data_IF_815985963338
#
_entry.id   IF_815985963338
#
_cell.length_a   1.000
_cell.length_b   1.000
_cell.length_c   1.000
_cell.angle_alpha   90.00
_cell.angle_beta   90.00
_cell.angle_gamma   90.00
#
_symmetry.space_group_name_H-M   'P 1'
#
loop_
_entity.id
_entity.type
_entity.pdbx_description
1 polymer ?
#
# COMPACT_ATOMS: atom_id res chain seq x y z
N UNK A 1 -14.65 -49.26 -52.05
CA UNK A 1 -14.65 -49.20 -50.91
C UNK A 1 -13.68 -49.86 -49.99
N UNK A 2 -13.06 -48.86 -48.97
CA UNK A 2 -12.88 -49.12 -47.46
C UNK A 2 -12.29 -48.02 -46.97
N UNK A 3 -12.20 -47.39 -45.87
CA UNK A 3 -12.00 -46.17 -45.73
C UNK A 3 -10.62 -46.48 -44.78
N UNK A 4 -9.55 -45.67 -44.84
CA UNK A 4 -8.61 -45.57 -44.13
C UNK A 4 -8.61 -44.31 -43.25
N UNK A 5 -9.28 -43.87 -41.74
CA UNK A 5 -9.45 -43.33 -41.09
C UNK A 5 -7.86 -42.65 -40.63
N UNK A 6 -7.72 -41.48 -40.66
CA UNK A 6 -6.45 -40.91 -39.94
C UNK A 6 -7.00 -40.26 -39.00
N UNK A 7 -6.27 -40.90 -37.76
CA UNK A 7 -6.49 -40.23 -36.59
C UNK A 7 -5.58 -39.08 -36.23
N UNK A 8 -6.32 -37.93 -36.71
CA UNK A 8 -5.55 -36.58 -35.95
C UNK A 8 -5.63 -36.63 -34.89
N UNK A 9 -3.95 -36.78 -34.02
CA UNK A 9 -3.65 -36.43 -32.93
C UNK A 9 -3.87 -34.64 -32.40
N UNK A 10 -5.15 -34.48 -32.14
CA UNK A 10 -4.87 -32.68 -31.50
C UNK A 10 -3.94 -32.44 -30.36
N UNK A 11 -2.96 -32.01 -30.36
CA UNK A 11 -1.91 -32.16 -29.06
C UNK A 11 -2.66 -30.89 -28.65
N UNK A 12 -3.31 -30.40 -27.83
CA UNK A 12 -3.71 -29.30 -27.22
C UNK A 12 -2.14 -29.02 -26.08
N UNK A 13 -1.70 -28.19 -26.63
CA UNK A 13 -0.76 -27.61 -25.50
C UNK A 13 -1.08 -26.38 -25.05
N UNK A 14 -1.34 -27.17 -23.55
CA UNK A 14 -2.11 -25.87 -22.47
C UNK A 14 -0.39 -25.33 -22.20
N UNK A 15 -0.78 -24.10 -22.55
CA UNK A 15 0.57 -23.05 -22.62
C UNK A 15 -0.24 -22.57 -20.88
N UNK A 16 0.53 -23.40 -19.69
CA UNK A 16 0.43 -22.81 -18.61
C UNK A 16 0.91 -21.16 -18.40
N UNK A 17 0.44 -20.50 -18.34
CA UNK A 17 0.93 -18.54 -18.34
C UNK A 17 1.48 -18.90 -16.88
N UNK A 18 2.91 -19.04 -16.64
CA UNK A 18 3.21 -19.63 -15.00
C UNK A 18 3.35 -17.97 -14.67
N UNK A 19 2.30 -17.26 -13.94
CA UNK A 19 2.01 -15.82 -13.60
C UNK A 19 3.49 -16.30 -12.43
N UNK A 20 4.23 -15.06 -12.82
CA UNK A 20 5.78 -15.24 -11.90
C UNK A 20 4.86 -15.22 -10.84
N UNK A 21 5.76 -16.14 -9.67
CA UNK A 21 5.32 -16.37 -8.53
C UNK A 21 6.22 -15.16 -7.77
N UNK A 22 5.59 -14.26 -7.41
CA UNK A 22 6.17 -12.64 -6.63
C UNK A 22 6.12 -13.17 -5.71
N UNK A 23 7.96 -12.66 -5.54
CA UNK A 23 8.16 -13.14 -4.37
C UNK A 23 8.00 -11.85 -3.32
N UNK A 24 6.63 -12.27 -2.82
CA UNK A 24 6.25 -11.95 -1.33
C UNK A 24 7.29 -11.70 -0.31
N UNK A 25 8.02 -10.44 0.02
CA UNK A 25 9.48 -10.37 1.16
C UNK A 25 8.53 -10.83 2.88
N UNK A 26 8.56 -11.39 3.45
CA UNK A 26 8.19 -12.05 5.00
C UNK A 26 8.00 -10.71 5.52
N UNK A 27 9.42 -10.06 5.43
CA UNK A 27 9.38 -8.78 6.05
C UNK A 27 8.66 -7.39 5.79
N UNK A 28 7.57 -7.26 4.41
CA UNK A 28 6.55 -6.20 4.71
C UNK A 28 5.55 -6.53 5.44
N UNK A 29 5.35 -7.77 5.63
CA UNK A 29 3.90 -8.35 6.12
C UNK A 29 3.50 -7.84 7.32
N UNK A 30 2.06 -7.13 7.68
CA UNK A 30 2.06 -6.75 8.82
C UNK A 30 1.30 -5.61 8.52
N UNK A 31 1.25 -4.45 9.91
CA UNK A 31 0.33 -3.55 9.75
C UNK A 31 1.68 -2.08 10.41
N UNK A 32 1.53 -1.05 9.33
CA UNK A 32 2.66 0.15 9.65
C UNK A 32 2.08 1.37 10.09
N UNK A 33 2.04 1.81 10.31
CA UNK A 33 1.97 3.45 10.82
C UNK A 33 2.79 4.68 10.33
N UNK A 34 1.70 5.71 9.65
CA UNK A 34 2.64 6.50 8.94
C UNK A 34 2.99 7.20 10.32
N UNK A 35 4.47 7.62 9.65
CA UNK A 35 4.93 8.48 10.55
C UNK A 35 5.34 9.82 10.08
N UNK A 36 5.47 9.76 8.38
CA UNK A 36 6.01 11.14 7.80
C UNK A 36 5.12 11.28 6.67
N UNK A 37 4.40 11.92 5.91
CA UNK A 37 4.22 12.27 4.58
C UNK A 37 4.71 13.46 4.06
N UNK A 38 5.97 13.25 3.07
CA UNK A 38 7.14 14.78 2.62
C UNK A 38 7.22 14.42 1.45
N UNK A 39 8.01 15.56 0.45
CA UNK A 39 8.15 15.49 -0.14
C UNK A 39 9.63 16.44 -0.62
N UNK A 40 10.09 15.83 -1.38
CA UNK A 40 12.04 16.36 -1.74
C UNK A 40 11.55 17.47 -2.75
N UNK A 41 12.04 18.78 -2.47
CA UNK A 41 11.46 19.65 -4.10
C UNK A 41 12.74 19.37 -4.58
N UNK A 42 12.73 20.21 -6.03
CA UNK A 42 13.68 20.86 -6.93
C UNK A 42 15.03 20.80 -6.56
N UNK A 43 15.00 21.51 -5.34
CA UNK A 43 16.57 21.74 -4.62
C UNK A 43 17.47 21.15 -3.55
N UNK A 44 16.27 19.58 -3.76
CA UNK A 44 16.78 19.27 -2.85
C UNK A 44 16.24 19.06 -1.14
N UNK A 45 15.39 20.10 -0.69
CA UNK A 45 14.82 20.24 0.18
C UNK A 45 13.72 19.14 0.14
N UNK A 46 14.02 18.63 1.56
CA UNK A 46 12.52 17.98 2.46
C UNK A 46 11.51 18.67 3.11
N UNK A 47 10.67 18.86 2.53
CA UNK A 47 9.44 19.47 3.64
C UNK A 47 8.09 18.80 3.54
N UNK A 48 7.09 19.42 4.64
CA UNK A 48 5.92 18.19 4.86
C UNK A 48 4.65 18.52 3.26
N UNK A 49 4.68 17.43 2.80
CA UNK A 49 3.55 17.42 1.73
C UNK A 49 1.85 17.42 2.47
N UNK A 50 1.88 16.35 3.53
CA UNK A 50 0.35 16.46 4.17
C UNK A 50 0.92 16.72 6.02
N UNK A 51 1.42 18.08 5.77
CA UNK A 51 1.49 18.43 7.70
C UNK A 51 2.42 18.05 8.28
N UNK A 52 2.17 18.59 9.48
CA UNK A 52 3.57 18.05 10.46
C UNK A 52 3.42 16.78 11.12
N UNK A 53 2.23 16.28 11.28
CA UNK A 53 1.97 14.33 12.13
C UNK A 53 0.86 14.62 11.17
N UNK A 54 1.38 13.72 10.29
CA UNK A 54 0.26 13.10 9.14
C UNK A 54 -0.24 11.67 9.82
N UNK A 55 -1.46 11.28 9.35
CA UNK A 55 -1.91 10.02 9.59
C UNK A 55 -2.15 9.23 9.18
N UNK A 56 -1.90 7.74 9.29
CA UNK A 56 -2.07 6.59 8.19
C UNK A 56 -1.72 5.77 8.08
N UNK A 57 -1.86 4.84 7.46
CA UNK A 57 -1.37 3.01 7.71
C UNK A 57 -1.03 2.61 6.34
N UNK A 58 -0.08 1.53 6.09
CA UNK A 58 -0.02 0.40 5.27
C UNK A 58 0.35 -0.80 6.15
N UNK A 59 -0.78 -2.08 5.14
CA UNK A 59 -1.44 -3.18 5.77
C UNK A 59 -0.89 -3.92 4.63
N UNK A 60 0.07 -4.66 4.47
CA UNK A 60 0.24 -5.89 3.89
C UNK A 60 0.44 -7.12 4.35
N UNK A 61 -0.32 -7.97 3.30
CA UNK A 61 -1.50 -9.25 4.06
C UNK A 61 -0.35 -10.24 3.03
N UNK A 62 -0.39 -11.64 3.80
CA UNK A 62 -0.10 -12.73 3.25
C UNK A 62 0.06 -13.32 1.77
N UNK A 63 -1.48 -13.05 1.58
CA UNK A 63 -2.06 -12.99 0.39
C UNK A 63 -1.83 -12.17 -0.85
N UNK A 64 -0.86 -11.40 -0.64
CA UNK A 64 -0.50 -10.26 -1.81
C UNK A 64 -1.61 -9.26 -2.05
N UNK A 65 -1.92 -8.94 -0.78
CA UNK A 65 -2.97 -7.71 -0.96
C UNK A 65 -2.62 -6.31 -0.51
N UNK A 66 -2.50 -5.21 -0.50
CA UNK A 66 -2.36 -4.05 0.57
C UNK A 66 -3.72 -3.34 0.51
N UNK A 67 -3.52 -2.42 1.75
CA UNK A 67 -3.61 -1.12 1.66
C UNK A 67 -3.08 0.08 2.14
N UNK A 68 -3.01 1.25 1.75
CA UNK A 68 -2.23 2.46 1.87
C UNK A 68 -3.49 3.33 2.56
N UNK A 69 -3.15 4.02 3.17
CA UNK A 69 -4.22 5.57 3.63
C UNK A 69 -2.98 6.50 4.12
N UNK A 70 -3.30 7.71 3.81
CA UNK A 70 -2.41 8.48 4.03
C UNK A 70 -3.63 9.99 4.03
N UNK A 71 -3.35 10.60 5.26
CA UNK A 71 -4.24 11.86 5.32
C UNK A 71 -3.36 12.72 6.25
N UNK A 72 -3.64 14.27 5.74
CA UNK A 72 -2.78 15.26 6.51
C UNK A 72 -3.34 15.28 7.82
N UNK A 73 -2.60 16.50 8.22
CA UNK A 73 -2.51 16.81 9.49
C UNK A 73 -3.75 17.53 9.89
N UNK A 74 -4.07 18.78 9.22
CA UNK A 74 -5.28 19.23 9.29
C UNK A 74 -6.95 18.59 8.05
N UNK A 75 -7.60 18.54 8.90
CA UNK A 75 -8.62 18.09 8.05
C UNK A 75 -10.25 18.57 8.28
N UNK A 76 -10.29 19.44 7.41
CA UNK A 76 -11.87 20.30 7.41
C UNK A 76 -13.02 19.32 7.66
N UNK A 77 -13.60 19.52 9.23
CA UNK A 77 -15.02 18.42 9.20
C UNK A 77 -15.96 19.39 8.32
N UNK A 78 -17.25 17.94 8.04
CA UNK A 78 -18.15 19.13 7.66
C UNK A 78 -18.85 19.35 8.80
N UNK A 79 -19.57 20.61 8.25
CA UNK A 79 -20.23 21.42 8.92
C UNK A 79 -21.61 20.87 9.45
N UNK A 80 -22.13 20.36 8.10
CA UNK A 80 -23.16 19.32 7.97
C UNK A 80 -22.80 17.52 8.75
N UNK A 81 -23.55 16.83 9.12
CA UNK A 81 -24.06 15.49 10.08
C UNK A 81 -24.25 14.26 8.36
N UNK A 82 -24.81 15.41 7.17
CA UNK A 82 -25.27 14.28 6.27
C UNK A 82 -24.08 14.35 5.07
N UNK A 83 -23.34 13.76 5.12
CA UNK A 83 -22.26 13.26 4.46
C UNK A 83 -22.32 13.99 2.54
N UNK A 84 -24.00 13.68 2.28
CA UNK A 84 -24.41 14.23 0.64
C UNK A 84 -24.36 15.50 0.48
N UNK A 85 -24.35 16.59 1.85
CA UNK A 85 -24.59 17.70 1.89
C UNK A 85 -23.38 18.94 1.92
N UNK A 86 -22.36 18.28 1.96
CA UNK A 86 -20.84 18.91 2.23
C UNK A 86 -21.21 20.00 1.24
N UNK A 87 -20.13 20.76 1.51
CA UNK A 87 -19.73 22.20 0.33
C UNK A 87 -18.78 21.76 -0.84
N UNK A 88 -19.06 22.38 -1.86
CA UNK A 88 -17.51 21.59 -3.21
C UNK A 88 -16.12 22.16 -2.38
N UNK A 89 -15.84 23.19 -1.53
CA UNK A 89 -14.78 23.44 -0.77
C UNK A 89 -14.26 22.48 0.43
N UNK A 90 -15.62 21.97 1.32
CA UNK A 90 -15.37 20.48 2.25
C UNK A 90 -14.96 19.31 1.49
N UNK A 91 -15.36 18.60 -0.07
CA UNK A 91 -15.08 17.81 -0.56
C UNK A 91 -14.07 17.84 -1.08
N UNK A 92 -13.01 19.00 -1.40
CA UNK A 92 -12.46 19.31 -2.57
C UNK A 92 -11.20 19.46 -1.37
N UNK A 93 -11.25 19.78 -0.12
CA UNK A 93 -10.65 19.71 1.21
C UNK A 93 -10.39 18.03 1.78
N UNK A 94 -11.33 17.72 1.75
CA UNK A 94 -11.42 16.26 2.13
C UNK A 94 -10.15 15.28 0.90
N UNK A 95 -10.80 15.51 -0.36
CA UNK A 95 -10.06 14.73 -1.46
C UNK A 95 -8.38 15.19 -1.86
N UNK A 96 -8.33 16.34 -1.89
CA UNK A 96 -7.01 17.27 -1.42
C UNK A 96 -5.89 16.39 -0.47
N UNK A 97 -6.37 16.36 0.57
CA UNK A 97 -5.48 16.32 1.80
C UNK A 97 -5.75 14.49 2.07
N UNK A 98 -5.87 13.90 1.40
CA UNK A 98 -5.43 12.27 1.46
C UNK A 98 -4.58 11.42 0.21
N UNK A 99 -4.41 10.67 0.62
CA UNK A 99 -3.97 9.52 -1.10
C UNK A 99 -3.81 8.46 -0.34
N UNK A 100 -5.04 7.69 -0.83
CA UNK A 100 -5.36 6.21 -0.02
C UNK A 100 -5.80 5.08 -1.76
N UNK A 101 -4.38 4.11 -1.51
CA UNK A 101 -5.32 3.69 -2.62
C UNK A 101 -5.00 1.85 -1.98
N UNK A 102 -5.54 0.80 -2.78
CA UNK A 102 -5.66 -0.86 -2.15
C UNK A 102 -5.54 -1.41 -3.49
N UNK A 103 -4.81 -2.62 -3.38
CA UNK A 103 -4.86 -3.46 -4.67
C UNK A 103 -3.89 -4.77 -4.16
N UNK A 104 -3.32 -5.18 -5.22
CA UNK A 104 -1.99 -6.26 -4.72
C UNK A 104 -0.34 -5.63 -4.63
N UNK A 105 0.61 -6.28 -4.60
CA UNK A 105 1.62 -6.10 -3.98
C UNK A 105 2.69 -6.97 -4.29
N UNK A 106 3.78 -6.58 -4.89
CA UNK A 106 5.11 -7.78 -5.03
C UNK A 106 6.58 -6.54 -4.99
N UNK A 107 7.58 -7.53 -4.37
CA UNK A 107 8.87 -7.15 -4.33
C UNK A 107 9.84 -7.78 -4.79
N UNK A 108 10.62 -7.03 -5.48
CA UNK A 108 11.91 -7.44 -6.38
C UNK A 108 12.84 -6.74 -5.22
N UNK A 109 13.34 -8.01 -4.55
CA UNK A 109 14.57 -7.40 -3.26
C UNK A 109 16.16 -7.60 -4.21
N UNK A 110 16.06 -7.86 -4.95
CA UNK A 110 17.60 -7.70 -5.90
C UNK A 110 17.50 -6.21 -6.65
N UNK A 111 16.19 -5.76 -7.04
CA UNK A 111 16.38 -4.08 -7.13
C UNK A 111 16.11 -3.31 -5.95
N UNK A 112 15.54 -3.62 -4.85
CA UNK A 112 14.86 -3.05 -3.67
C UNK A 112 13.43 -2.35 -4.13
N UNK A 113 12.64 -2.54 -5.41
CA UNK A 113 11.56 -2.06 -5.74
C UNK A 113 9.89 -2.61 -4.90
N UNK A 114 9.17 -1.94 -4.46
CA UNK A 114 7.70 -2.31 -4.13
C UNK A 114 7.08 -2.11 -5.65
N UNK A 115 6.32 -3.15 -6.14
CA UNK A 115 5.18 -2.33 -7.47
C UNK A 115 3.76 -2.88 -6.57
N UNK A 116 3.31 -1.69 -6.81
CA UNK A 116 1.81 -1.79 -6.59
C UNK A 116 0.97 -1.37 -7.74
N UNK A 117 0.32 -2.89 -8.00
CA UNK A 117 -0.80 -3.29 -8.64
C UNK A 117 -2.21 -2.17 -8.08
N UNK A 118 -2.09 -0.96 -8.70
CA UNK A 118 -4.10 -0.44 -7.86
C UNK A 118 -4.99 -0.95 -8.52
N UNK A 119 -5.43 -1.14 -7.71
CA UNK A 119 -7.18 -1.75 -8.12
C UNK A 119 -8.04 -0.40 -7.98
N UNK A 120 -8.21 0.32 -6.57
CA UNK A 120 -8.64 2.02 -6.77
C UNK A 120 -7.38 2.83 -5.80
N UNK A 121 -8.13 4.14 -5.86
CA UNK A 121 -7.64 4.90 -5.40
C UNK A 121 -8.47 6.40 -5.17
N UNK A 122 -7.95 6.73 -4.43
CA UNK A 122 -8.46 8.12 -4.20
C UNK A 122 -8.11 9.54 -5.65
N UNK A 123 -7.32 8.78 -6.34
CA UNK A 123 -7.02 9.34 -7.68
C UNK A 123 -7.36 8.49 -8.67
N UNK A 124 -8.22 8.48 -9.48
CA UNK A 124 -9.11 7.57 -10.20
C UNK A 124 -8.46 7.13 -11.66
N UNK A 125 -7.38 8.65 -12.12
CA UNK A 125 -6.25 8.02 -12.93
C UNK A 125 -4.86 7.30 -12.58
N UNK A 126 -5.22 7.01 -11.64
CA UNK A 126 -4.16 5.86 -10.50
C UNK A 126 -4.72 4.31 -10.82
N UNK A 127 -6.08 3.69 -11.29
CA UNK A 127 -6.94 2.69 -10.93
C UNK A 127 -6.44 1.87 -11.67
N UNK A 128 -6.44 0.80 -11.66
CA UNK A 128 -5.66 -0.45 -12.97
C UNK A 128 -4.52 0.10 -13.40
N UNK A 129 -3.66 0.76 -12.55
CA UNK A 129 -2.14 0.65 -12.64
C UNK A 129 -1.37 0.41 -12.11
N UNK A 130 0.01 0.13 -12.45
CA UNK A 130 1.13 -0.76 -12.19
C UNK A 130 2.00 0.70 -11.83
N UNK A 131 2.46 0.87 -10.01
CA UNK A 131 3.34 1.86 -9.41
C UNK A 131 4.19 1.24 -8.95
N UNK A 132 5.86 1.64 -9.76
CA UNK A 132 6.82 0.81 -9.29
C UNK A 132 7.69 1.71 -8.49
N UNK A 133 7.84 1.39 -7.23
CA UNK A 133 8.46 2.69 -6.09
C UNK A 133 10.04 1.94 -5.47
N UNK A 134 10.99 2.49 -5.81
CA UNK A 134 11.97 2.20 -4.78
C UNK A 134 11.30 2.42 -3.11
N UNK A 135 12.09 1.36 -2.28
CA UNK A 135 11.67 1.28 -1.04
C UNK A 135 13.14 1.60 -0.23
N UNK A 136 12.98 1.21 1.11
CA UNK A 136 14.01 1.23 2.00
C UNK A 136 13.41 0.77 3.22
N UNK A 137 13.35 -0.49 3.60
CA UNK A 137 13.32 -1.32 5.00
C UNK A 137 14.67 -1.41 6.10
N UNK A 138 14.77 -0.36 7.44
CA UNK A 138 15.73 -0.35 7.90
C UNK A 138 14.72 -0.91 9.44
N UNK A 139 14.89 -2.16 10.02
CA UNK A 139 14.46 -2.88 11.16
C UNK A 139 12.87 -2.32 10.80
N UNK A 140 12.10 -1.73 11.90
CA UNK A 140 10.91 -1.51 11.71
C UNK A 140 10.48 -0.09 10.73
N UNK A 141 11.02 0.53 10.33
CA UNK A 141 11.15 1.61 9.64
C UNK A 141 10.89 1.30 8.02
N UNK A 142 10.05 1.28 7.35
CA UNK A 142 9.90 1.67 6.01
C UNK A 142 9.62 2.59 5.35
N UNK A 143 10.11 3.05 3.93
CA UNK A 143 9.80 4.10 3.01
C UNK A 143 9.64 3.79 1.74
N UNK A 144 9.27 4.59 1.11
CA UNK A 144 9.03 4.70 -0.03
C UNK A 144 9.59 5.96 -0.86
N UNK A 145 9.56 5.89 -2.08
CA UNK A 145 9.71 7.24 -2.82
C UNK A 145 8.78 6.88 -4.00
N UNK A 146 7.58 8.18 -4.65
CA UNK A 146 6.94 8.08 -5.90
C UNK A 146 7.65 8.71 -6.71
N UNK A 147 7.23 8.52 -8.18
CA UNK A 147 8.21 9.35 -9.45
C UNK A 147 8.03 10.57 -8.94
N UNK A 148 8.87 11.36 -9.87
CA UNK A 148 8.03 13.36 -9.81
C UNK A 148 7.32 13.30 -9.67
N UNK A 149 6.49 14.31 -9.66
CA UNK A 149 5.56 15.13 -10.15
C UNK A 149 5.82 16.04 -10.96
N UNK A 150 4.93 16.86 -11.73
CA UNK A 150 5.15 17.47 -13.27
C UNK A 150 5.91 18.82 -12.42
N UNK A 151 5.60 19.27 -11.36
CA UNK A 151 6.32 20.12 -10.56
C UNK A 151 7.65 19.99 -10.29
N UNK A 152 8.28 18.56 -10.47
CA UNK A 152 9.71 18.05 -9.80
C UNK A 152 9.59 17.78 -8.83
N UNK A 153 8.76 17.88 -7.87
CA UNK A 153 8.62 17.23 -6.37
C UNK A 153 8.56 15.65 -6.39
N UNK A 154 9.51 15.01 -5.48
CA UNK A 154 9.14 13.35 -5.37
C UNK A 154 8.75 13.17 -4.11
N UNK A 155 7.64 12.95 -4.00
CA UNK A 155 6.70 12.17 -2.79
C UNK A 155 7.49 11.33 -1.97
N UNK A 156 7.48 11.48 -0.75
CA UNK A 156 8.31 10.63 0.26
C UNK A 156 7.49 10.03 1.53
N UNK A 157 7.09 8.92 1.38
CA UNK A 157 6.54 8.15 2.61
C UNK A 157 7.06 7.66 3.39
N UNK A 158 6.84 7.72 4.88
CA UNK A 158 7.61 6.83 5.82
C UNK A 158 6.61 6.28 6.79
N UNK A 159 7.10 5.06 7.51
CA UNK A 159 6.38 4.23 8.36
C UNK A 159 7.05 3.66 9.32
N UNK A 160 6.57 3.18 10.20
CA UNK A 160 6.94 2.77 11.33
C UNK A 160 5.86 1.19 11.70
N UNK A 161 6.89 0.05 11.81
CA UNK A 161 5.95 -1.25 11.89
C UNK A 161 4.88 -1.09 13.31
N UNK A 162 3.85 -1.34 13.25
CA UNK A 162 2.93 -1.51 14.57
C UNK A 162 3.30 -2.80 14.76
N UNK A 163 3.61 -3.12 16.00
CA UNK A 163 3.60 -4.50 16.90
C UNK A 163 2.63 -4.63 17.76
N UNK A 164 1.89 -5.66 17.62
CA UNK A 164 1.07 -6.06 18.98
C UNK A 164 1.88 -6.50 20.23
N UNK A 165 1.20 -5.31 21.04
CA UNK A 165 1.19 -6.09 22.24
C UNK A 165 0.79 -7.31 22.36
N UNK A 166 1.59 -8.38 22.70
CA UNK A 166 0.91 -9.93 23.25
C UNK A 166 0.48 -9.53 24.62
N UNK A 167 -0.64 -9.92 24.95
CA UNK A 167 -1.21 -9.29 26.82
C UNK A 167 -0.21 -10.92 27.24
N UNK A 168 0.38 -10.52 28.21
CA UNK A 168 1.22 -11.64 28.90
C UNK A 168 -0.13 -12.16 29.73
N UNK A 169 -0.27 -13.49 29.23
CA UNK A 169 -0.72 -14.43 29.97
C UNK A 169 -0.62 -14.37 31.16
N UNK A 170 -1.57 -13.95 31.91
CA UNK A 170 -0.91 -14.15 33.33
C UNK A 170 -0.72 -15.77 34.01
N UNK A 171 0.19 -16.16 33.65
CA UNK A 171 0.39 -17.60 34.22
C UNK A 171 -0.12 -17.44 35.77
N UNK A 172 -0.87 -18.47 36.22
CA UNK A 172 -0.74 -19.36 37.24
C UNK A 172 -0.69 -18.61 38.88
N UNK A 173 -2.32 -18.57 39.12
CA UNK A 173 -2.42 -18.32 40.86
C UNK A 173 -3.42 -19.85 41.27
N UNK A 174 -2.40 -20.94 41.49
CA UNK A 174 -2.73 -21.92 41.75
C UNK A 174 -1.83 -21.97 43.33
N UNK A 175 -3.28 -22.32 44.17
CA UNK A 175 -2.95 -22.49 45.76
C UNK A 175 -2.19 -21.16 46.32
N UNK A 176 -2.24 -20.86 47.71
CA UNK A 176 -2.50 -22.30 48.53
C UNK A 176 -3.33 -21.29 50.30
N UNK A 177 -4.04 -21.69 50.61
CA UNK A 177 -4.27 -21.48 52.14
C UNK A 177 -3.97 -20.30 53.19
N UNK A 178 -4.45 -19.98 53.64
CA UNK A 178 -4.94 -20.17 54.91
C UNK A 178 -6.25 -19.87 55.51
#
# INVERSE_FOLDING_TARGET
MKKVLLKSILCIMNVILAKPALAQSHQLIGSWRLIAADKILPDGKQVADYGSAPHGIAIFTTDGHYVVEIFGTERMKFATTERGKGTPEEYKNAVLNQSCHFGTYSIDSIKGTITFNIDRGTYPNQDQTLQVRPFTLKGDTLSWRVPARPDGSIPVSVFTRIRTQVPLHHQGVQGVMY
#
